data_IF_764449651813
#
_entry.id   IF_764449651813
#
_cell.length_a   1.000
_cell.length_b   1.000
_cell.length_c   1.000
_cell.angle_alpha   90.00
_cell.angle_beta   90.00
_cell.angle_gamma   90.00
#
_symmetry.space_group_name_H-M   'P 1'
#
loop_
_entity.id
_entity.type
_entity.pdbx_description
1 polymer ?
#
# COMPACT_ATOMS: atom_id res chain seq x y z
N UNK A 1 -40.26 53.13 -27.34
CA UNK A 1 -40.78 54.68 -28.52
C UNK A 1 -40.46 54.29 -29.88
N UNK A 2 -39.18 54.44 -30.57
CA UNK A 2 -39.13 54.10 -31.68
C UNK A 2 -39.39 52.75 -32.09
N UNK A 3 -39.68 51.95 -31.52
CA UNK A 3 -40.56 50.92 -32.80
C UNK A 3 -41.73 50.79 -32.46
N UNK A 4 -42.11 51.50 -31.78
CA UNK A 4 -43.94 51.82 -32.00
C UNK A 4 -44.09 53.16 -32.94
N UNK A 5 -43.37 53.99 -32.97
CA UNK A 5 -43.62 54.91 -34.61
C UNK A 5 -42.66 54.29 -35.56
N UNK A 6 -42.02 53.34 -35.62
CA UNK A 6 -41.37 52.42 -37.01
C UNK A 6 -42.60 51.76 -37.39
N UNK A 7 -43.56 51.28 -36.75
CA UNK A 7 -44.68 50.17 -36.96
C UNK A 7 -45.76 51.13 -37.41
N UNK A 8 -46.10 52.60 -36.72
CA UNK A 8 -47.46 53.39 -37.26
C UNK A 8 -46.47 54.02 -38.40
N UNK A 9 -45.76 54.35 -38.63
CA UNK A 9 -45.06 54.88 -40.14
C UNK A 9 -45.18 53.89 -41.26
N UNK A 10 -44.57 52.57 -40.80
CA UNK A 10 -45.03 51.53 -41.68
C UNK A 10 -46.67 50.99 -42.27
N UNK A 11 -47.65 51.31 -41.04
CA UNK A 11 -48.73 50.95 -41.37
C UNK A 11 -49.20 52.05 -42.10
N UNK A 12 -48.69 53.42 -41.90
CA UNK A 12 -49.37 54.65 -42.87
C UNK A 12 -48.59 54.52 -44.52
N UNK A 13 -47.60 54.16 -44.39
CA UNK A 13 -47.37 53.90 -45.72
C UNK A 13 -48.22 52.99 -46.28
N UNK A 14 -48.23 51.74 -45.90
CA UNK A 14 -49.29 50.32 -46.28
C UNK A 14 -49.98 50.79 -46.84
N UNK A 15 -51.31 51.40 -45.86
CA UNK A 15 -52.42 52.12 -46.28
C UNK A 15 -52.52 53.06 -47.42
N UNK A 16 -51.48 54.40 -47.77
CA UNK A 16 -51.62 54.99 -48.91
C UNK A 16 -51.44 54.32 -49.99
N UNK A 17 -50.08 53.47 -50.00
CA UNK A 17 -49.63 51.94 -51.02
C UNK A 17 -51.27 51.31 -51.41
N UNK A 18 -51.51 50.82 -50.36
CA UNK A 18 -52.82 50.33 -50.41
C UNK A 18 -54.17 50.85 -51.65
N UNK A 19 -54.41 52.36 -51.14
CA UNK A 19 -55.27 53.07 -51.91
C UNK A 19 -55.05 53.59 -52.94
N UNK A 20 -53.72 54.23 -53.34
CA UNK A 20 -53.06 54.43 -54.40
C UNK A 20 -53.20 52.89 -55.57
N UNK A 21 -53.07 51.61 -55.23
CA UNK A 21 -53.01 50.47 -55.70
C UNK A 21 -54.40 50.34 -56.24
N UNK A 22 -55.37 50.36 -54.91
CA UNK A 22 -56.83 50.49 -55.26
C UNK A 22 -57.32 51.03 -56.79
N UNK A 23 -56.85 52.22 -56.65
CA UNK A 23 -57.15 53.32 -58.46
C UNK A 23 -56.98 52.91 -59.38
N UNK A 24 -55.27 52.33 -59.14
CA UNK A 24 -54.85 51.98 -60.36
C UNK A 24 -55.30 51.01 -61.10
N UNK A 25 -56.30 49.90 -60.28
CA UNK A 25 -56.62 48.74 -60.34
C UNK A 25 -58.41 48.00 -59.80
N UNK A 26 -58.77 49.19 -60.36
CA UNK A 26 -60.58 49.18 -60.05
C UNK A 26 -61.34 47.75 -60.60
N UNK A 27 -60.28 46.78 -61.03
CA UNK A 27 -61.36 45.30 -61.02
C UNK A 27 -61.27 44.77 -59.85
N UNK A 28 -62.08 43.52 -60.26
CA UNK A 28 -61.95 42.52 -59.62
C UNK A 28 -61.79 40.88 -59.80
N UNK A 29 -60.88 39.54 -59.06
CA UNK A 29 -60.43 38.81 -59.20
C UNK A 29 -61.19 37.85 -58.70
N UNK A 30 -61.96 36.57 -59.00
CA UNK A 30 -62.56 35.75 -58.93
C UNK A 30 -61.97 34.73 -58.07
N UNK A 31 -61.49 33.97 -56.77
CA UNK A 31 -61.19 33.14 -56.75
C UNK A 31 -61.85 32.52 -56.03
N UNK A 32 -61.99 31.05 -56.69
CA UNK A 32 -62.20 29.87 -56.45
C UNK A 32 -61.69 28.68 -55.79
N UNK A 33 -62.30 28.48 -54.72
CA UNK A 33 -61.38 27.68 -52.96
C UNK A 33 -61.92 26.59 -53.30
N UNK A 34 -63.34 26.52 -53.71
CA UNK A 34 -64.05 25.13 -53.98
C UNK A 34 -64.83 25.28 -55.40
N UNK A 35 -65.48 24.07 -55.77
CA UNK A 35 -66.54 24.01 -56.91
C UNK A 35 -67.75 25.05 -56.32
N UNK A 36 -68.06 25.25 -55.37
CA UNK A 36 -69.07 25.83 -54.51
C UNK A 36 -68.94 27.09 -54.10
N UNK A 37 -67.74 27.42 -53.98
CA UNK A 37 -67.24 28.96 -53.22
C UNK A 37 -66.34 29.20 -53.59
N UNK A 38 -67.00 30.80 -54.01
CA UNK A 38 -66.05 31.92 -55.17
C UNK A 38 -66.17 33.05 -54.29
N UNK A 39 -65.20 33.71 -54.38
CA UNK A 39 -65.06 34.77 -53.63
C UNK A 39 -64.45 36.06 -54.63
N UNK A 40 -65.44 37.13 -54.23
CA UNK A 40 -64.99 38.17 -55.20
C UNK A 40 -64.20 39.15 -54.84
N UNK A 41 -63.06 39.27 -54.84
CA UNK A 41 -61.85 40.28 -54.09
C UNK A 41 -61.12 41.60 -54.85
N UNK A 42 -61.15 42.47 -54.36
CA UNK A 42 -60.36 43.80 -55.38
C UNK A 42 -58.54 43.35 -55.53
N UNK A 43 -58.07 43.15 -56.62
CA UNK A 43 -56.59 43.08 -56.53
C UNK A 43 -55.74 43.60 -55.13
N UNK A 44 -56.16 44.74 -54.55
CA UNK A 44 -55.67 45.04 -53.69
C UNK A 44 -55.63 44.46 -52.72
N UNK A 45 -56.63 43.93 -51.74
CA UNK A 45 -57.27 43.27 -50.71
C UNK A 45 -56.73 41.68 -51.13
N UNK A 46 -56.51 41.15 -52.21
CA UNK A 46 -55.13 40.14 -52.88
C UNK A 46 -54.04 40.24 -51.99
N UNK A 47 -53.41 41.32 -52.47
CA UNK A 47 -52.70 41.48 -52.28
C UNK A 47 -52.37 41.79 -50.40
N UNK A 48 -52.71 42.68 -50.29
CA UNK A 48 -52.78 42.85 -48.62
C UNK A 48 -53.23 41.51 -48.01
N UNK A 49 -54.03 40.15 -48.30
CA UNK A 49 -53.93 39.58 -47.58
C UNK A 49 -52.87 38.35 -47.68
N UNK A 50 -51.93 38.79 -48.82
CA UNK A 50 -50.99 37.70 -49.55
C UNK A 50 -49.97 37.89 -48.10
N UNK A 51 -50.13 39.83 -48.17
CA UNK A 51 -48.50 40.50 -47.26
C UNK A 51 -49.08 39.85 -45.57
N UNK A 52 -50.45 39.59 -45.37
CA UNK A 52 -50.74 39.48 -43.98
C UNK A 52 -50.20 38.03 -43.73
N UNK A 53 -50.18 36.91 -45.15
CA UNK A 53 -50.55 35.49 -44.70
C UNK A 53 -49.04 35.74 -44.69
N UNK A 54 -47.99 36.49 -45.42
CA UNK A 54 -46.18 35.94 -45.32
C UNK A 54 -46.04 36.66 -43.87
N UNK A 55 -46.66 37.66 -43.40
CA UNK A 55 -46.03 38.21 -42.09
C UNK A 55 -46.64 37.43 -40.72
N UNK A 56 -47.83 36.71 -41.19
CA UNK A 56 -47.85 35.67 -40.13
C UNK A 56 -47.24 34.53 -40.14
N UNK A 57 -46.79 33.76 -41.61
CA UNK A 57 -45.76 33.07 -41.03
C UNK A 57 -44.61 33.04 -40.87
N UNK A 58 -43.66 34.61 -41.24
CA UNK A 58 -42.81 35.28 -40.72
C UNK A 58 -42.63 35.00 -38.80
N UNK A 59 -43.79 35.75 -38.58
CA UNK A 59 -43.78 35.82 -36.82
C UNK A 59 -44.08 34.73 -36.59
N UNK A 60 -44.34 33.55 -36.96
CA UNK A 60 -44.87 32.20 -36.49
C UNK A 60 -43.15 31.94 -36.40
N UNK A 61 -42.43 31.72 -37.69
CA UNK A 61 -40.87 31.02 -38.07
C UNK A 61 -39.93 31.94 -36.88
N UNK A 62 -40.40 33.43 -36.73
CA UNK A 62 -39.48 33.58 -35.71
C UNK A 62 -40.01 33.75 -33.93
N UNK A 63 -41.36 33.18 -34.29
CA UNK A 63 -41.84 33.14 -32.86
C UNK A 63 -41.73 31.77 -32.41
N UNK A 64 -41.02 30.88 -32.90
CA UNK A 64 -41.00 29.47 -32.86
C UNK A 64 -39.56 29.14 -32.18
N UNK A 65 -38.74 30.05 -33.63
CA UNK A 65 -36.89 30.09 -32.98
C UNK A 65 -37.10 30.65 -31.80
N UNK A 66 -37.39 31.60 -31.62
CA UNK A 66 -37.41 32.84 -30.50
C UNK A 66 -37.63 31.72 -28.79
N UNK A 67 -38.61 31.05 -29.13
CA UNK A 67 -39.19 30.05 -28.05
C UNK A 67 -38.36 29.23 -27.84
N UNK A 68 -37.89 28.46 -29.04
CA UNK A 68 -36.63 27.27 -29.02
C UNK A 68 -35.78 28.03 -28.23
N UNK A 69 -35.12 29.13 -28.91
CA UNK A 69 -34.02 29.50 -27.78
C UNK A 69 -34.45 29.33 -26.27
N UNK A 70 -35.14 30.47 -25.76
CA UNK A 70 -35.54 30.71 -24.63
C UNK A 70 -35.56 29.40 -23.73
N UNK A 71 -36.35 28.02 -24.30
CA UNK A 71 -36.21 27.31 -23.71
C UNK A 71 -34.90 26.40 -23.56
N UNK A 72 -33.63 26.57 -24.69
CA UNK A 72 -32.59 26.06 -24.19
C UNK A 72 -31.61 26.55 -23.48
N UNK A 73 -31.99 27.76 -23.29
CA UNK A 73 -30.92 28.98 -22.49
C UNK A 73 -31.48 28.56 -21.37
N UNK A 74 -33.09 28.28 -20.84
CA UNK A 74 -33.19 28.29 -19.78
C UNK A 74 -32.89 27.07 -19.35
N UNK A 75 -32.75 26.01 -19.75
CA UNK A 75 -32.57 24.14 -19.99
C UNK A 75 -30.96 24.43 -19.79
N UNK A 76 -30.30 24.71 -20.23
CA UNK A 76 -28.76 25.15 -20.03
C UNK A 76 -28.29 26.03 -18.68
N UNK A 77 -28.87 27.48 -18.55
CA UNK A 77 -29.07 27.78 -17.58
C UNK A 77 -29.23 27.09 -16.13
N UNK A 78 -30.27 26.26 -15.99
CA UNK A 78 -30.48 24.92 -15.14
C UNK A 78 -29.90 24.15 -14.84
N UNK A 79 -28.83 23.42 -15.53
CA UNK A 79 -28.04 22.58 -15.74
C UNK A 79 -26.98 23.10 -15.03
N UNK A 80 -26.07 24.29 -15.85
CA UNK A 80 -25.21 25.13 -15.18
C UNK A 80 -25.40 25.47 -13.83
N UNK A 81 -26.35 25.71 -13.18
CA UNK A 81 -26.79 26.29 -11.53
C UNK A 81 -26.46 24.85 -10.63
N UNK A 82 -27.05 23.70 -11.55
CA UNK A 82 -27.04 22.02 -10.59
C UNK A 82 -25.84 21.78 -10.66
N UNK A 83 -24.80 22.46 -11.70
CA UNK A 83 -23.23 21.98 -11.83
C UNK A 83 -22.38 22.42 -10.50
N UNK A 84 -22.94 23.89 -10.86
CA UNK A 84 -22.54 24.82 -9.74
C UNK A 84 -22.45 24.83 -8.57
N UNK A 85 -23.76 24.03 -8.09
CA UNK A 85 -24.23 23.44 -6.71
C UNK A 85 -24.15 22.79 -6.80
N UNK A 86 -23.57 21.25 -7.14
CA UNK A 86 -22.89 20.07 -6.93
C UNK A 86 -21.08 20.43 -6.94
N UNK A 87 -20.80 21.06 -7.19
CA UNK A 87 -19.70 21.58 -7.07
C UNK A 87 -19.14 22.31 -6.06
N UNK A 88 -19.83 23.19 -5.29
CA UNK A 88 -20.12 23.93 -3.96
C UNK A 88 -20.33 22.73 -2.93
N UNK A 89 -21.13 21.89 -2.89
CA UNK A 89 -21.07 20.50 -1.84
C UNK A 89 -20.21 19.71 -2.26
N UNK A 90 -19.57 19.66 -3.16
CA UNK A 90 -18.21 19.12 -3.45
C UNK A 90 -17.06 19.61 -2.42
N UNK A 91 -16.86 20.70 -2.88
CA UNK A 91 -15.74 21.34 -2.14
C UNK A 91 -16.03 22.08 -0.55
N UNK A 92 -17.39 22.07 -0.13
CA UNK A 92 -17.58 22.07 1.39
C UNK A 92 -17.07 20.99 1.98
N UNK A 93 -17.88 19.99 1.33
CA UNK A 93 -17.47 18.30 1.72
C UNK A 93 -16.07 18.20 1.65
N UNK A 94 -15.13 18.60 1.04
CA UNK A 94 -13.76 18.22 1.25
C UNK A 94 -13.19 18.79 2.24
N UNK A 95 -13.43 20.22 2.00
CA UNK A 95 -13.42 21.25 3.28
C UNK A 95 -14.38 20.58 4.81
N UNK A 96 -15.05 20.18 5.08
CA UNK A 96 -15.36 19.89 6.25
C UNK A 96 -14.34 18.13 6.67
N UNK A 97 -14.37 17.39 5.06
CA UNK A 97 -13.27 16.15 5.70
C UNK A 97 -11.66 16.47 6.18
N UNK A 98 -10.84 17.57 5.34
CA UNK A 98 -10.09 18.03 5.87
C UNK A 98 -10.16 18.62 7.34
N UNK A 99 -11.14 19.16 7.79
CA UNK A 99 -11.28 19.55 9.25
C UNK A 99 -11.54 18.61 10.18
N UNK A 100 -11.58 17.70 9.63
CA UNK A 100 -11.64 16.01 10.25
C UNK A 100 -13.39 15.95 10.84
N UNK A 101 -14.41 16.64 10.39
CA UNK A 101 -15.73 16.52 10.63
C UNK A 101 -16.09 15.47 9.46
N UNK A 102 -15.92 14.18 9.59
CA UNK A 102 -16.03 13.32 8.69
C UNK A 102 -17.53 13.15 8.18
N UNK A 103 -18.14 12.84 9.63
CA UNK A 103 -19.84 12.89 9.17
C UNK A 103 -20.44 13.98 8.59
N UNK A 104 -19.94 15.06 8.52
CA UNK A 104 -20.42 16.38 7.67
C UNK A 104 -19.86 16.08 6.31
N UNK A 105 -18.65 15.97 6.19
CA UNK A 105 -18.35 15.56 4.81
C UNK A 105 -19.00 14.22 4.07
N UNK A 106 -19.51 13.16 4.84
CA UNK A 106 -20.60 12.54 4.17
C UNK A 106 -21.94 12.88 3.40
N UNK A 107 -22.43 13.37 4.90
CA UNK A 107 -23.74 14.16 4.18
C UNK A 107 -23.70 15.12 2.90
N UNK A 108 -22.63 16.21 2.73
CA UNK A 108 -22.23 17.06 1.63
C UNK A 108 -22.20 16.11 0.45
N UNK A 109 -21.13 14.93 0.30
CA UNK A 109 -20.95 14.08 -0.79
C UNK A 109 -22.24 13.55 -1.60
N UNK A 110 -22.84 13.27 0.05
CA UNK A 110 -24.08 12.25 -0.42
C UNK A 110 -25.13 13.29 -0.95
N UNK A 111 -25.11 14.45 -0.82
CA UNK A 111 -25.88 15.67 -1.21
C UNK A 111 -25.81 15.93 -2.54
N UNK A 112 -24.37 15.93 -2.56
CA UNK A 112 -23.89 16.23 -4.04
C UNK A 112 -24.42 15.05 -5.32
N UNK A 113 -23.75 14.32 -4.45
CA UNK A 113 -24.60 12.75 -5.59
C UNK A 113 -26.27 12.31 -5.57
N UNK A 114 -26.85 12.80 -4.88
CA UNK A 114 -28.58 12.68 -5.10
C UNK A 114 -28.63 14.26 -6.22
N UNK A 115 -28.14 15.00 -6.08
CA UNK A 115 -27.72 15.70 -7.32
C UNK A 115 -27.66 15.68 -8.32
N UNK A 116 -26.12 15.36 -8.65
CA UNK A 116 -25.54 14.03 -9.76
C UNK A 116 -25.02 12.71 -9.15
N UNK A 117 -25.58 12.04 -9.69
CA UNK A 117 -25.15 10.74 -9.44
C UNK A 117 -23.88 10.53 -9.74
N UNK A 118 -23.70 10.85 -11.28
CA UNK A 118 -22.33 10.77 -11.87
C UNK A 118 -21.31 11.41 -11.45
N UNK A 119 -21.31 12.25 -10.56
CA UNK A 119 -19.99 13.06 -10.39
C UNK A 119 -19.17 12.23 -9.46
N UNK A 120 -18.34 11.58 -10.25
CA UNK A 120 -16.50 10.89 -9.96
C UNK A 120 -16.03 11.27 -8.83
N UNK A 121 -15.92 12.62 -8.52
CA UNK A 121 -14.99 13.19 -7.88
C UNK A 121 -15.61 12.67 -6.41
N UNK A 122 -17.18 12.88 -5.96
CA UNK A 122 -17.59 13.11 -5.26
C UNK A 122 -17.98 11.57 -4.65
N UNK A 123 -18.05 10.87 -5.33
CA UNK A 123 -18.06 9.12 -5.85
C UNK A 123 -16.73 8.85 -4.73
N UNK A 124 -15.43 9.02 -5.14
CA UNK A 124 -14.25 8.81 -5.14
C UNK A 124 -13.80 9.32 -3.75
N UNK A 125 -14.78 10.90 -2.97
CA UNK A 125 -14.18 10.81 -1.65
C UNK A 125 -14.86 9.78 -0.55
N UNK A 126 -16.25 10.09 -1.23
CA UNK A 126 -17.40 9.09 -0.54
C UNK A 126 -16.61 7.42 -0.52
N UNK A 127 -15.89 6.75 -0.95
CA UNK A 127 -15.43 5.81 -0.91
C UNK A 127 -14.14 5.90 -0.26
N UNK A 128 -13.44 7.02 -0.36
CA UNK A 128 -12.47 6.96 0.76
C UNK A 128 -12.93 7.11 2.22
N UNK A 129 -13.81 7.76 2.67
CA UNK A 129 -14.26 7.92 3.86
C UNK A 129 -14.75 6.74 3.75
N UNK A 130 -15.50 5.57 3.79
CA UNK A 130 -15.81 4.45 3.90
C UNK A 130 -15.01 3.23 4.23
N UNK A 131 -13.83 3.29 3.13
CA UNK A 131 -12.57 2.89 3.52
C UNK A 131 -11.91 3.24 4.72
N UNK A 132 -12.17 4.11 4.89
CA UNK A 132 -11.29 4.83 6.67
C UNK A 132 -12.27 4.21 7.69
N UNK A 133 -13.58 4.17 7.40
CA UNK A 133 -14.26 3.47 8.29
C UNK A 133 -14.26 1.74 8.34
N UNK A 134 -13.42 1.00 7.34
CA UNK A 134 -13.22 -0.10 7.44
C UNK A 134 -14.40 -0.80 6.84
N UNK A 135 -15.40 -0.10 5.94
CA UNK A 135 -16.64 -0.52 5.10
C UNK A 135 -15.91 -0.49 3.98
N UNK A 136 -15.18 -1.69 4.06
CA UNK A 136 -14.60 -2.27 2.59
C UNK A 136 -15.54 -2.27 1.39
N UNK A 137 -16.70 -2.90 1.70
CA UNK A 137 -18.20 -3.76 0.40
C UNK A 137 -18.08 -2.22 -0.25
N UNK A 138 -18.80 -1.03 0.57
CA UNK A 138 -19.33 -0.25 0.34
C UNK A 138 -17.91 1.21 -0.44
N UNK A 139 -17.08 0.70 -0.01
CA UNK A 139 -15.87 1.50 -0.86
C UNK A 139 -15.82 1.39 -2.32
N UNK A 140 -15.58 -0.49 -2.46
CA UNK A 140 -15.55 -0.73 -3.65
C UNK A 140 -16.49 -0.47 -4.69
N UNK A 141 -18.03 0.00 -4.10
CA UNK A 141 -18.57 0.01 -4.74
C UNK A 141 -18.74 1.03 -5.49
N UNK A 142 -18.79 2.06 -4.46
CA UNK A 142 -18.68 3.55 -4.78
C UNK A 142 -17.67 3.98 -6.44
N UNK A 143 -16.00 3.36 -5.66
CA UNK A 143 -15.02 2.99 -6.61
C UNK A 143 -15.33 2.23 -7.65
N UNK A 144 -16.03 1.83 -7.86
CA UNK A 144 -16.43 0.89 -8.84
C UNK A 144 -17.56 1.69 -10.30
N UNK A 145 -17.86 2.39 -9.05
CA UNK A 145 -19.20 3.14 -10.05
C UNK A 145 -18.40 4.62 -10.45
N UNK A 146 -17.39 4.83 -9.50
CA UNK A 146 -16.56 6.12 -10.24
C UNK A 146 -15.76 5.69 -11.58
N UNK A 147 -15.21 3.99 -11.05
CA UNK A 147 -14.60 3.38 -12.55
C UNK A 147 -15.37 3.51 -13.71
N UNK A 148 -16.67 2.99 -13.57
CA UNK A 148 -17.66 3.23 -14.62
C UNK A 148 -18.05 4.45 -15.29
N UNK A 149 -18.08 5.71 -14.94
CA UNK A 149 -17.98 6.84 -15.26
C UNK A 149 -16.57 7.50 -15.82
N UNK A 150 -15.90 7.43 -15.14
CA UNK A 150 -13.96 7.62 -15.61
C UNK A 150 -13.10 6.37 -16.02
N UNK A 151 -13.64 5.55 -17.02
CA UNK A 151 -12.80 4.21 -16.97
C UNK A 151 -10.97 4.70 -17.20
N UNK A 152 -10.60 5.90 -17.67
CA UNK A 152 -9.58 6.20 -17.68
C UNK A 152 -8.54 7.24 -16.50
N UNK A 153 -9.45 6.98 -15.11
CA UNK A 153 -8.77 7.92 -14.14
C UNK A 153 -8.04 6.83 -13.54
N UNK A 154 -6.88 7.40 -13.26
CA UNK A 154 -5.47 7.06 -12.68
C UNK A 154 -6.21 6.74 -10.79
N UNK A 155 -6.46 7.84 -10.25
CA UNK A 155 -6.63 8.37 -8.97
C UNK A 155 -7.73 7.35 -8.71
N UNK A 156 -9.11 7.16 -9.61
CA UNK A 156 -10.12 6.26 -9.03
C UNK A 156 -9.24 4.69 -9.12
N UNK A 157 -8.74 4.39 -10.11
CA UNK A 157 -7.87 3.07 -10.10
C UNK A 157 -7.65 3.02 -9.16
N UNK A 158 -6.75 3.13 -8.78
CA UNK A 158 -5.60 3.60 -7.59
C UNK A 158 -6.49 3.00 -6.37
N UNK A 159 -7.46 4.25 -6.11
CA UNK A 159 -8.33 3.56 -4.93
C UNK A 159 -9.17 2.68 -5.08
N UNK A 160 -9.43 2.16 -5.54
CA UNK A 160 -9.83 0.80 -6.17
C UNK A 160 -8.90 -0.24 -6.19
N UNK A 161 -7.84 0.07 -6.01
CA UNK A 161 -6.86 -1.45 -5.86
C UNK A 161 -6.77 -1.04 -4.40
N UNK A 162 -6.78 -0.02 -4.22
CA UNK A 162 -6.17 0.19 -2.34
C UNK A 162 -7.46 -0.75 -1.71
N UNK A 163 -8.85 -0.56 -2.23
CA UNK A 163 -9.92 -0.95 -1.09
C UNK A 163 -10.06 -2.30 -1.29
N UNK A 164 -9.16 -2.91 -2.58
CA UNK A 164 -9.48 -4.12 -2.80
C UNK A 164 -8.47 -5.14 -2.25
N UNK A 165 -6.97 -4.30 -2.00
CA UNK A 165 -6.25 -4.72 -0.76
C UNK A 165 -6.39 -4.85 0.53
N UNK A 166 -7.00 -3.74 1.09
CA UNK A 166 -7.74 -3.60 2.31
C UNK A 166 -8.92 -4.81 2.62
N UNK A 167 -9.30 -5.23 1.52
CA UNK A 167 -10.46 -6.23 1.56
C UNK A 167 -9.82 -7.85 1.28
N UNK A 168 -8.65 -7.69 1.41
CA UNK A 168 -7.98 -8.82 1.07
C UNK A 168 -8.31 -9.79 -0.31
N UNK A 169 -8.99 -8.63 -1.27
CA UNK A 169 -9.54 -9.31 -2.34
C UNK A 169 -7.69 -9.37 -3.66
N UNK A 170 -6.77 -9.46 -3.15
CA UNK A 170 -5.58 -9.24 -3.65
C UNK A 170 -5.44 -9.88 -5.38
N UNK A 171 -6.35 -10.66 -5.82
CA UNK A 171 -6.16 -11.10 -7.51
C UNK A 171 -7.15 -9.50 -8.34
N UNK A 172 -7.92 -9.58 -7.69
CA UNK A 172 -8.51 -8.41 -8.49
C UNK A 172 -8.14 -6.48 -7.86
N UNK A 173 -6.85 -6.98 -7.48
CA UNK A 173 -5.80 -5.59 -6.86
C UNK A 173 -4.98 -5.27 -7.89
N UNK A 174 -4.39 -6.62 -8.17
CA UNK A 174 -3.49 -7.01 -9.22
C UNK A 174 -4.01 -6.70 -10.45
N UNK A 175 -5.04 -7.32 -11.02
CA UNK A 175 -5.68 -6.61 -11.91
C UNK A 175 -5.92 -5.33 -11.98
N UNK A 176 -6.79 -4.72 -10.90
CA UNK A 176 -6.66 -2.70 -11.24
C UNK A 176 -5.74 -1.81 -11.51
N UNK A 177 -4.66 -2.91 -10.64
CA UNK A 177 -3.37 -2.20 -10.97
C UNK A 177 -2.77 -2.02 -12.09
N UNK A 178 -2.74 -3.13 -12.79
CA UNK A 178 -2.17 -3.68 -14.21
C UNK A 178 -3.17 -2.67 -15.30
N UNK A 179 -4.43 -2.60 -14.83
CA UNK A 179 -5.40 -1.35 -15.76
C UNK A 179 -4.65 -0.14 -15.83
N UNK A 180 -4.42 0.57 -14.53
CA UNK A 180 -3.21 1.59 -14.09
C UNK A 180 -2.12 1.60 -15.17
N UNK A 181 -1.81 0.79 -14.85
CA UNK A 181 -0.50 0.39 -15.86
C UNK A 181 -0.66 0.25 -17.47
N UNK A 182 -1.59 -0.21 -18.10
CA UNK A 182 -2.08 0.07 -18.92
C UNK A 182 -2.24 1.59 -19.72
N UNK A 183 -2.54 2.85 -18.62
CA UNK A 183 -2.84 3.93 -19.12
C UNK A 183 -1.33 4.90 -18.64
N UNK A 184 -0.68 4.04 -17.50
CA UNK A 184 0.44 5.14 -16.96
C UNK A 184 1.71 4.14 -17.11
N UNK A 185 2.14 3.68 -18.23
CA UNK A 185 3.24 2.60 -17.53
C UNK A 185 4.28 2.82 -16.76
N UNK A 186 4.78 4.18 -16.33
CA UNK A 186 5.53 4.77 -15.29
C UNK A 186 5.29 4.98 -13.83
N UNK A 187 3.96 4.41 -13.76
CA UNK A 187 3.25 4.70 -12.66
C UNK A 187 3.93 4.09 -11.39
N UNK A 188 4.87 4.36 -10.65
CA UNK A 188 5.69 3.55 -9.27
C UNK A 188 4.99 3.61 -8.64
N UNK A 189 3.15 4.19 -8.20
CA UNK A 189 2.88 3.90 -7.17
C UNK A 189 2.19 2.40 -7.10
N UNK A 190 1.54 2.29 -8.72
CA UNK A 190 1.62 1.03 -9.29
C UNK A 190 2.31 -0.26 -8.66
N UNK A 191 3.22 0.11 -9.39
CA UNK A 191 4.48 -0.81 -9.19
C UNK A 191 4.91 -1.27 -8.07
N UNK A 192 4.77 -0.79 -7.09
CA UNK A 192 5.36 -0.74 -5.51
C UNK A 192 4.14 -1.92 -5.02
N UNK A 193 2.87 -1.23 -5.52
CA UNK A 193 1.78 -1.74 -4.40
C UNK A 193 1.67 -3.57 -5.57
N UNK A 194 2.14 -3.52 -6.82
CA UNK A 194 1.58 -4.93 -7.17
C UNK A 194 3.13 -5.89 -6.54
N UNK A 195 4.74 -5.23 -6.56
CA UNK A 195 5.25 -6.22 -5.55
C UNK A 195 4.57 -6.36 -4.30
N UNK A 196 4.38 -5.45 -2.98
CA UNK A 196 4.09 -5.78 -2.18
C UNK A 196 2.73 -7.04 -1.90
N UNK A 197 1.86 -6.81 -3.08
CA UNK A 197 0.80 -7.57 -3.49
C UNK A 197 1.51 -9.49 -3.58
N UNK A 198 2.52 -8.89 -4.55
CA UNK A 198 3.25 -10.22 -4.91
C UNK A 198 4.18 -11.16 -3.94
N UNK A 199 4.99 -10.07 -2.86
CA UNK A 199 5.14 -10.53 -1.69
C UNK A 199 4.37 -10.75 -0.30
N UNK A 200 3.31 -10.78 -0.28
CA UNK A 200 1.95 -10.78 0.28
C UNK A 200 1.54 -12.49 -0.01
N UNK A 201 1.65 -12.57 -1.60
CA UNK A 201 0.62 -13.72 -1.81
C UNK A 201 2.28 -15.00 -2.01
N UNK A 202 3.17 -14.51 -1.61
CA UNK A 202 4.53 -15.44 -1.28
C UNK A 202 5.23 -15.46 -2.84
N UNK A 203 5.00 -14.85 -4.16
CA UNK A 203 5.30 -14.74 -5.49
C UNK A 203 6.25 -14.08 -6.02
N UNK A 204 7.06 -15.08 -5.16
CA UNK A 204 8.48 -14.51 -5.22
C UNK A 204 9.18 -14.21 -6.61
N UNK A 205 8.87 -14.73 -7.49
CA UNK A 205 9.66 -14.19 -9.03
C UNK A 205 9.09 -13.23 -9.35
N UNK A 206 7.61 -13.12 -9.49
CA UNK A 206 7.19 -11.71 -9.85
C UNK A 206 7.38 -10.84 -9.11
N UNK A 207 7.23 -10.92 -7.56
CA UNK A 207 7.87 -9.39 -7.05
C UNK A 207 9.19 -9.16 -6.77
N UNK A 208 10.12 -10.17 -7.39
CA UNK A 208 11.64 -9.93 -8.20
C UNK A 208 11.58 -9.07 -9.32
N UNK A 209 10.94 -9.49 -9.98
CA UNK A 209 10.56 -8.93 -11.46
C UNK A 209 10.39 -7.66 -11.32
N UNK A 210 9.67 -7.18 -10.77
CA UNK A 210 8.79 -5.92 -10.41
C UNK A 210 10.34 -4.81 -9.67
N UNK A 211 10.85 -5.49 -8.82
CA UNK A 211 11.34 -4.95 -8.16
C UNK A 211 13.31 -4.79 -8.71
N UNK A 212 12.88 -5.20 -9.80
CA UNK A 212 14.31 -5.18 -11.20
C UNK A 212 13.56 -3.66 -11.58
N UNK A 213 12.56 -3.75 -11.64
CA UNK A 213 11.81 -2.64 -12.52
C UNK A 213 11.97 -1.26 -12.07
N UNK A 214 11.91 -1.08 -10.86
CA UNK A 214 11.59 -0.13 -9.54
C UNK A 214 13.48 -0.24 -9.09
N UNK A 215 14.19 -0.72 -9.63
CA UNK A 215 15.75 0.15 -9.28
C UNK A 215 16.30 0.67 -10.40
N UNK A 216 15.37 0.49 -11.90
CA UNK A 216 15.43 0.94 -12.45
C UNK A 216 15.17 2.99 -12.86
N UNK A 217 14.22 2.77 -11.64
CA UNK A 217 13.48 4.06 -11.77
C UNK A 217 14.57 5.07 -11.15
N UNK A 218 13.71 6.66 -11.30
CA UNK A 218 14.75 7.66 -10.91
C UNK A 218 13.81 8.02 -9.14
N UNK A 219 14.68 7.35 -8.64
CA UNK A 219 14.15 7.19 -7.02
C UNK A 219 15.11 8.47 -6.29
N UNK A 220 14.75 9.16 -5.33
CA UNK A 220 15.37 9.71 -4.24
C UNK A 220 16.60 8.87 -3.75
N UNK A 221 17.78 9.24 -3.30
CA UNK A 221 18.69 8.31 -2.57
C UNK A 221 18.43 7.41 -1.48
N UNK A 222 17.53 7.97 -0.85
CA UNK A 222 17.03 7.08 0.73
C UNK A 222 16.05 6.54 -0.03
N UNK A 223 15.26 6.40 -0.91
CA UNK A 223 14.41 5.87 -1.67
C UNK A 223 15.32 4.30 -1.93
N UNK A 224 16.35 4.88 -2.57
CA UNK A 224 17.12 3.92 -3.36
C UNK A 224 17.70 2.92 -2.63
N UNK A 225 17.99 2.98 -1.50
CA UNK A 225 18.88 2.26 -0.43
C UNK A 225 17.51 1.46 -0.13
N UNK A 226 16.73 1.75 0.43
CA UNK A 226 15.77 1.04 0.69
C UNK A 226 14.91 -0.06 -0.07
N UNK A 227 15.17 0.50 -1.42
CA UNK A 227 14.64 -0.51 -2.80
C UNK A 227 15.87 -1.83 -2.73
N UNK A 228 17.20 -1.37 -2.81
CA UNK A 228 18.31 -2.10 -2.79
C UNK A 228 18.05 -3.27 -1.85
N UNK A 229 17.19 -2.77 0.11
CA UNK A 229 17.64 -3.53 0.80
C UNK A 229 16.45 -5.19 0.15
N UNK A 230 15.00 -4.09 0.14
CA UNK A 230 13.89 -5.07 -0.54
C UNK A 230 14.44 -6.12 -2.15
N UNK A 231 15.15 -5.56 -2.34
CA UNK A 231 15.96 -6.11 -3.13
C UNK A 231 16.89 -7.39 -3.25
N UNK A 232 17.35 -7.86 -1.50
CA UNK A 232 18.58 -7.97 -1.01
C UNK A 232 17.67 -9.65 -0.36
N UNK A 233 16.46 -8.91 0.02
CA UNK A 233 15.36 -9.89 0.98
C UNK A 233 14.86 -10.35 -0.14
N UNK A 234 13.98 -10.23 -1.14
CA UNK A 234 13.47 -10.89 -2.46
C UNK A 234 14.04 -11.81 -3.02
N UNK A 235 15.22 -11.37 -3.52
CA UNK A 235 16.44 -12.56 -3.76
C UNK A 235 16.21 -13.67 -3.02
N UNK A 236 16.78 -13.66 -1.61
CA UNK A 236 16.85 -14.27 -0.92
C UNK A 236 15.75 -15.77 -0.98
N UNK A 237 14.52 -14.78 -0.58
CA UNK A 237 13.39 -15.63 -0.46
C UNK A 237 13.01 -16.37 -1.74
N UNK A 238 13.43 -15.74 -3.44
CA UNK A 238 13.57 -16.63 -4.42
C UNK A 238 14.42 -17.92 -4.18
N UNK A 239 15.72 -18.03 -3.64
CA UNK A 239 16.51 -18.55 -3.27
C UNK A 239 16.24 -19.83 -2.64
N UNK A 240 15.44 -19.51 -0.95
CA UNK A 240 14.88 -20.25 -0.43
C UNK A 240 13.60 -21.30 -0.99
N UNK A 241 12.63 -20.89 -1.75
CA UNK A 241 12.10 -21.46 -2.57
C UNK A 241 11.72 -22.55 -3.44
N UNK A 242 13.06 -21.85 -4.29
CA UNK A 242 13.83 -22.83 -5.08
C UNK A 242 14.62 -23.94 -4.24
N UNK A 243 15.12 -23.82 -3.06
CA UNK A 243 15.80 -24.80 -2.08
C UNK A 243 14.61 -25.80 -1.73
N UNK A 244 13.64 -25.16 -1.11
CA UNK A 244 12.35 -26.02 -0.48
C UNK A 244 11.82 -26.88 -1.53
N UNK A 245 12.00 -26.48 -3.00
CA UNK A 245 11.11 -27.18 -4.45
C UNK A 245 12.47 -28.23 -5.19
N UNK A 246 13.62 -28.74 -4.01
CA UNK A 246 14.76 -29.24 -4.70
C UNK A 246 15.79 -28.83 -5.82
N UNK A 247 15.43 -27.55 -5.83
CA UNK A 247 16.73 -27.13 -6.75
C UNK A 247 17.86 -26.09 -6.28
N UNK A 248 18.51 -26.71 -5.26
CA UNK A 248 19.74 -26.50 -4.41
C UNK A 248 20.76 -25.66 -5.33
N UNK A 249 21.28 -25.75 -6.59
CA UNK A 249 22.25 -25.13 -7.32
C UNK A 249 21.35 -23.64 -8.04
N UNK A 250 20.12 -23.76 -8.60
CA UNK A 250 19.34 -22.31 -8.26
C UNK A 250 19.71 -22.01 -7.02
N UNK A 251 19.40 -22.08 -6.06
CA UNK A 251 19.27 -21.67 -4.81
C UNK A 251 20.12 -20.88 -4.28
N UNK A 252 21.20 -21.67 -4.63
CA UNK A 252 23.04 -21.29 -4.26
C UNK A 252 23.57 -19.97 -5.24
N UNK A 253 22.69 -19.49 -6.63
CA UNK A 253 23.28 -18.84 -7.28
C UNK A 253 22.32 -17.80 -6.83
N UNK A 254 20.90 -18.00 -6.22
CA UNK A 254 20.23 -16.39 -5.20
C UNK A 254 21.19 -16.03 -4.33
N UNK A 255 21.50 -17.24 -3.06
CA UNK A 255 22.12 -16.63 -1.74
C UNK A 255 23.03 -15.88 -1.89
N UNK A 256 24.13 -16.65 -3.15
CA UNK A 256 25.40 -15.82 -3.08
C UNK A 256 25.02 -14.37 -4.00
N UNK A 257 24.05 -14.01 -4.85
CA UNK A 257 23.49 -13.10 -5.83
C UNK A 257 22.88 -12.20 -4.29
N UNK A 258 22.27 -12.42 -3.10
CA UNK A 258 22.07 -11.64 -1.54
C UNK A 258 23.49 -11.15 -1.34
N UNK A 259 24.24 -12.06 -0.74
CA UNK A 259 25.45 -11.54 -0.12
C UNK A 259 25.68 -10.58 -0.97
N UNK A 260 26.32 -10.68 -2.11
CA UNK A 260 26.87 -9.90 -2.98
C UNK A 260 26.63 -8.50 -3.00
N UNK A 261 25.38 -8.08 -2.79
CA UNK A 261 24.50 -6.89 -2.50
C UNK A 261 24.28 -6.45 -1.22
N UNK A 262 24.58 -7.05 -0.03
CA UNK A 262 24.59 -7.17 1.25
C UNK A 262 25.51 -8.33 1.94
N UNK A 263 26.96 -8.08 2.19
CA UNK A 263 27.39 -8.78 2.72
C UNK A 263 27.42 -9.30 4.74
N UNK A 264 26.37 -8.55 4.87
CA UNK A 264 25.82 -8.66 5.94
C UNK A 264 24.43 -9.06 6.49
N UNK A 265 24.20 -9.87 5.11
CA UNK A 265 22.90 -10.71 5.31
C UNK A 265 23.29 -12.17 5.49
N UNK A 266 23.03 -11.91 6.28
CA UNK A 266 22.87 -13.30 7.38
C UNK A 266 22.09 -14.50 6.97
N UNK A 267 20.85 -14.34 6.75
CA UNK A 267 19.97 -15.69 6.56
C UNK A 267 20.32 -16.27 4.31
N UNK A 268 21.20 -15.39 4.02
CA UNK A 268 21.89 -15.85 2.70
C UNK A 268 23.05 -17.07 3.02
N UNK A 269 23.85 -16.54 4.09
CA UNK A 269 25.00 -17.95 4.09
C UNK A 269 24.60 -18.95 5.32
N UNK A 270 23.22 -18.86 5.45
CA UNK A 270 22.68 -19.57 6.39
C UNK A 270 22.10 -20.78 5.68
N UNK A 271 21.52 -19.97 4.85
CA UNK A 271 20.77 -20.71 3.29
C UNK A 271 22.31 -21.46 2.31
N UNK A 272 22.99 -20.88 2.68
CA UNK A 272 24.24 -21.38 1.48
C UNK A 272 24.81 -22.74 2.76
N UNK A 273 25.26 -22.89 3.66
CA UNK A 273 25.34 -24.14 4.88
C UNK A 273 24.08 -25.04 4.69
N UNK A 274 23.10 -24.11 4.17
CA UNK A 274 21.97 -25.83 4.90
C UNK A 274 22.00 -26.63 2.88
N UNK A 275 22.70 -25.79 1.96
CA UNK A 275 22.87 -26.25 1.25
C UNK A 275 23.83 -27.12 1.01
N UNK A 276 25.02 -26.69 1.86
CA UNK A 276 26.34 -27.61 1.95
C UNK A 276 26.31 -28.73 2.15
N UNK A 277 24.97 -28.76 4.11
CA UNK A 277 24.26 -29.59 4.82
C UNK A 277 23.84 -30.90 4.13
N UNK A 278 23.07 -30.21 3.11
CA UNK A 278 21.99 -31.57 2.06
C UNK A 278 22.90 -32.29 1.18
N UNK A 279 24.23 -31.45 0.46
CA UNK A 279 25.32 -32.28 -0.11
C UNK A 279 25.99 -33.12 0.35
N UNK A 280 25.85 -33.42 2.01
CA UNK A 280 27.01 -34.07 3.10
C UNK A 280 28.57 -33.19 2.99
N UNK A 281 28.13 -32.13 2.67
CA UNK A 281 29.64 -31.29 2.36
C UNK A 281 29.53 -30.47 4.00
N UNK A 282 29.28 -31.14 5.52
CA UNK A 282 29.37 -30.35 6.70
C UNK A 282 30.24 -29.76 6.85
N UNK A 283 31.63 -30.18 6.94
CA UNK A 283 32.62 -29.61 7.06
C UNK A 283 32.88 -27.70 6.13
N UNK A 284 32.76 -27.82 4.95
CA UNK A 284 32.86 -26.85 4.36
C UNK A 284 31.03 -25.89 4.69
N UNK A 285 30.11 -26.31 5.01
CA UNK A 285 29.10 -25.37 6.11
C UNK A 285 29.52 -24.83 6.89
N UNK A 286 30.49 -25.81 7.89
CA UNK A 286 30.95 -25.64 9.08
C UNK A 286 32.54 -23.99 8.83
N UNK A 287 33.13 -24.76 7.89
CA UNK A 287 33.96 -22.92 7.49
C UNK A 287 33.54 -22.40 7.10
N UNK A 288 32.06 -21.68 6.60
CA UNK A 288 31.45 -20.63 5.56
C UNK A 288 31.06 -20.14 6.93
N UNK A 289 30.40 -20.69 7.99
CA UNK A 289 29.82 -20.34 9.37
C UNK A 289 30.43 -19.50 10.05
N UNK A 290 31.68 -20.22 9.99
CA UNK A 290 33.15 -20.11 11.60
C UNK A 290 33.45 -18.68 10.51
N UNK A 291 33.59 -18.35 9.33
CA UNK A 291 34.36 -17.06 8.58
C UNK A 291 33.35 -15.93 8.12
N UNK A 292 32.16 -16.39 8.52
CA UNK A 292 31.07 -15.54 8.64
C UNK A 292 31.07 -14.78 10.04
N UNK A 293 30.54 -15.83 10.73
CA UNK A 293 31.07 -15.67 12.57
C UNK A 293 32.16 -14.74 13.22
N UNK A 294 33.51 -14.74 12.32
CA UNK A 294 34.45 -14.41 12.49
C UNK A 294 34.25 -12.72 12.04
N UNK A 295 33.57 -12.34 11.20
CA UNK A 295 33.52 -11.35 10.80
C UNK A 295 32.63 -10.45 11.41
N UNK A 296 31.38 -11.09 11.92
CA UNK A 296 30.31 -10.78 12.20
C UNK A 296 30.13 -10.28 13.71
N UNK A 297 30.33 -11.14 14.65
CA UNK A 297 30.44 -11.78 15.77
C UNK A 297 28.68 -12.16 16.51
N UNK A 298 28.19 -12.40 15.13
CA UNK A 298 26.90 -12.67 15.25
C UNK A 298 26.57 -14.13 16.11
N UNK A 299 25.84 -13.91 16.76
CA UNK A 299 25.01 -15.30 17.93
C UNK A 299 24.58 -15.80 17.42
N UNK A 300 23.86 -15.76 16.10
CA UNK A 300 22.52 -16.58 15.72
C UNK A 300 23.46 -17.54 14.61
N UNK A 301 24.51 -17.44 14.04
CA UNK A 301 25.76 -17.88 13.11
C UNK A 301 26.69 -18.79 14.63
N UNK A 302 26.54 -18.24 15.93
CA UNK A 302 27.59 -19.23 16.43
C UNK A 302 26.00 -19.92 16.93
N UNK A 303 25.21 -20.21 17.20
CA UNK A 303 24.16 -21.36 17.46
C UNK A 303 23.88 -22.16 16.18
N UNK A 304 24.35 -21.75 15.03
CA UNK A 304 23.58 -22.16 14.03
C UNK A 304 25.68 -23.67 13.82
N UNK A 305 26.13 -23.17 14.51
CA UNK A 305 27.57 -23.62 14.36
C UNK A 305 27.49 -24.77 15.27
N UNK A 306 27.07 -24.42 16.56
CA UNK A 306 26.81 -25.16 17.92
C UNK A 306 26.04 -26.48 16.99
N UNK A 307 24.79 -25.99 17.08
CA UNK A 307 23.87 -27.58 16.12
C UNK A 307 24.73 -27.95 15.53
N UNK A 308 25.63 -27.79 14.12
CA UNK A 308 26.10 -28.77 13.28
C UNK A 308 27.49 -29.45 13.46
N UNK A 309 28.34 -28.50 14.28
CA UNK A 309 29.29 -29.49 14.94
C UNK A 309 28.61 -30.70 15.99
N UNK A 310 27.98 -30.26 16.68
CA UNK A 310 26.95 -31.43 17.56
C UNK A 310 26.39 -32.14 16.77
N UNK A 311 26.24 -32.08 15.70
CA UNK A 311 25.31 -32.67 14.83
C UNK A 311 26.21 -34.13 14.12
N UNK A 312 28.15 -33.65 13.92
CA UNK A 312 28.84 -33.86 13.26
C UNK A 312 30.02 -34.55 14.26
N UNK A 313 29.33 -34.85 15.68
CA UNK A 313 30.12 -35.31 17.20
C UNK A 313 31.80 -34.94 17.20
N UNK A 314 31.84 -33.20 16.98
CA UNK A 314 33.19 -32.57 16.72
C UNK A 314 32.51 -31.74 17.69
N UNK A 315 32.01 -31.80 19.04
CA UNK A 315 32.02 -30.47 20.09
C UNK A 315 33.03 -29.82 20.10
N UNK A 316 34.27 -30.40 20.21
CA UNK A 316 35.75 -29.50 20.64
C UNK A 316 35.98 -28.08 19.64
N UNK A 317 35.75 -28.35 18.51
CA UNK A 317 35.48 -27.59 17.85
C UNK A 317 34.55 -26.55 18.00
N UNK A 318 33.65 -26.48 18.52
CA UNK A 318 32.26 -25.73 18.92
C UNK A 318 32.65 -24.78 20.08
N UNK A 319 33.77 -25.49 20.78
CA UNK A 319 34.42 -24.85 22.34
C UNK A 319 35.25 -24.20 22.04
N UNK A 320 36.37 -24.99 21.07
CA UNK A 320 37.24 -23.61 20.56
C UNK A 320 36.67 -22.50 19.87
N UNK A 321 35.89 -22.14 19.11
CA UNK A 321 35.27 -21.17 18.38
C UNK A 321 34.58 -20.28 19.36
N UNK A 322 33.98 -20.79 21.07
CA UNK A 322 33.51 -20.17 21.73
C UNK A 322 34.90 -19.23 22.48
N UNK A 323 35.50 -20.01 22.93
CA UNK A 323 37.16 -19.59 23.20
C UNK A 323 37.74 -18.36 22.43
N UNK A 324 38.11 -18.80 21.38
CA UNK A 324 38.43 -17.64 20.71
C UNK A 324 37.42 -16.57 20.79
N UNK A 325 36.19 -16.26 20.35
CA UNK A 325 35.52 -15.53 20.88
C UNK A 325 35.57 -14.86 22.07
N UNK A 326 35.34 -15.74 23.07
CA UNK A 326 35.71 -14.92 24.58
C UNK A 326 37.40 -14.41 24.80
N UNK A 327 38.27 -15.07 23.85
CA UNK A 327 39.71 -14.41 24.30
C UNK A 327 39.70 -12.84 23.42
N UNK A 328 38.69 -12.69 22.83
CA UNK A 328 38.32 -11.09 21.89
C UNK A 328 37.06 -10.22 23.10
N UNK A 329 36.53 -10.78 23.61
CA UNK A 329 35.53 -10.02 24.47
C UNK A 329 35.48 -10.91 25.94
N UNK A 330 36.42 -10.75 26.33
CA UNK A 330 36.80 -11.55 27.82
C UNK A 330 35.18 -11.53 28.94
N UNK A 331 34.97 -10.70 28.86
CA UNK A 331 33.63 -9.94 29.90
C UNK A 331 32.27 -10.26 28.94
N UNK A 332 32.08 -10.53 27.83
CA UNK A 332 30.60 -10.67 27.21
C UNK A 332 30.03 -12.06 27.72
N UNK A 333 28.95 -11.02 28.48
CA UNK A 333 28.13 -12.24 29.11
C UNK A 333 27.15 -13.34 28.44
N UNK A 334 26.68 -12.59 27.45
CA UNK A 334 26.30 -13.23 26.27
C UNK A 334 27.19 -14.89 26.10
N UNK A 335 28.42 -14.49 25.04
CA UNK A 335 29.12 -15.52 25.15
C UNK A 335 29.55 -16.87 26.37
N UNK A 336 30.14 -16.18 27.41
CA UNK A 336 29.72 -16.73 29.02
C UNK A 336 28.65 -18.13 28.86
N UNK A 337 27.61 -17.37 29.32
CA UNK A 337 26.28 -17.80 29.19
C UNK A 337 26.27 -18.76 28.15
N UNK A 338 26.55 -18.93 26.73
CA UNK A 338 25.75 -20.40 25.70
C UNK A 338 27.11 -21.09 26.00
N UNK A 339 28.39 -20.81 26.33
CA UNK A 339 29.54 -21.94 26.34
C UNK A 339 29.41 -22.42 27.56
N UNK A 340 29.06 -21.68 28.89
CA UNK A 340 28.44 -22.24 30.14
C UNK A 340 27.34 -23.25 29.84
N UNK A 341 26.52 -22.75 28.90
CA UNK A 341 25.20 -24.03 28.55
C UNK A 341 25.80 -24.88 27.74
N UNK A 342 27.10 -24.61 27.02
CA UNK A 342 27.20 -26.25 25.78
C UNK A 342 28.27 -26.52 26.79
N UNK A 343 28.87 -26.20 28.18
CA UNK A 343 29.64 -26.93 28.85
C UNK A 343 28.53 -28.29 29.69
N UNK A 344 27.27 -27.76 30.07
CA UNK A 344 26.46 -28.29 30.81
C UNK A 344 25.88 -29.03 30.16
N UNK A 345 25.58 -28.79 28.54
CA UNK A 345 25.04 -30.45 27.89
C UNK A 345 25.87 -30.98 27.43
N UNK A 346 27.44 -30.99 27.45
CA UNK A 346 28.03 -31.57 27.10
C UNK A 346 28.95 -32.60 28.33
N UNK A 347 27.99 -32.40 29.35
CA UNK A 347 28.16 -32.75 31.00
C UNK A 347 29.52 -32.39 31.46
N UNK A 348 30.33 -31.73 30.67
CA UNK A 348 31.35 -31.00 31.28
C UNK A 348 31.03 -29.93 32.62
N UNK A 349 30.87 -31.06 33.97
CA UNK A 349 30.15 -29.87 34.94
C UNK A 349 31.00 -28.68 35.72
N UNK A 350 32.57 -28.94 36.17
CA UNK A 350 33.35 -28.16 36.43
C UNK A 350 33.59 -26.93 35.84
N UNK A 351 33.55 -27.05 34.38
CA UNK A 351 33.74 -26.12 33.38
C UNK A 351 32.43 -25.26 33.51
N UNK A 352 31.37 -25.72 32.85
CA UNK A 352 30.34 -25.22 32.96
C UNK A 352 29.98 -24.20 34.70
N UNK A 353 30.12 -24.70 35.44
CA UNK A 353 29.79 -23.85 36.75
C UNK A 353 30.95 -22.92 37.29
N UNK A 354 32.61 -23.05 36.84
CA UNK A 354 33.37 -22.04 36.84
C UNK A 354 33.08 -20.55 35.54
N UNK A 355 32.86 -20.98 35.04
CA UNK A 355 32.51 -20.45 33.65
C UNK A 355 30.75 -18.99 34.00
N UNK A 356 30.01 -19.94 34.75
CA UNK A 356 28.29 -19.74 35.11
C UNK A 356 28.72 -18.67 36.00
N UNK A 357 29.63 -19.55 37.26
CA UNK A 357 29.79 -18.51 38.72
C UNK A 357 30.10 -17.63 38.38
N UNK A 358 31.15 -16.56 36.88
CA UNK A 358 31.11 -15.76 37.19
C UNK A 358 30.77 -14.58 36.58
N UNK A 359 29.51 -15.16 35.92
CA UNK A 359 28.38 -14.27 35.35
C UNK A 359 27.88 -13.14 37.14
N UNK A 360 28.39 -12.20 36.79
CA UNK A 360 27.28 -11.07 37.74
C UNK A 360 25.98 -11.35 37.42
N UNK A 361 25.04 -11.60 38.62
CA UNK A 361 23.85 -11.84 38.52
C UNK A 361 23.43 -11.28 37.17
N UNK A 362 22.94 -12.28 36.30
CA UNK A 362 21.76 -11.59 35.28
C UNK A 362 21.20 -11.55 36.28
N UNK A 363 19.81 -9.73 36.09
CA UNK A 363 19.13 -9.75 36.22
C UNK A 363 17.56 -10.65 36.23
N UNK A 364 16.84 -10.76 37.47
CA UNK A 364 16.00 -11.72 38.08
C UNK A 364 14.87 -12.18 36.70
N UNK A 365 15.45 -12.46 35.41
CA UNK A 365 15.17 -13.01 34.04
C UNK A 365 15.39 -14.07 33.63
N UNK A 366 16.23 -14.86 33.98
CA UNK A 366 16.62 -16.01 33.33
C UNK A 366 16.42 -17.19 33.66
N UNK A 367 15.51 -18.03 33.78
CA UNK A 367 14.78 -19.05 34.24
C UNK A 367 15.69 -20.50 34.05
N UNK A 368 16.24 -20.34 32.81
CA UNK A 368 17.04 -21.21 32.13
C UNK A 368 18.60 -21.13 33.36
N UNK A 369 19.38 -19.81 33.01
CA UNK A 369 20.36 -19.85 34.13
C UNK A 369 20.57 -20.46 35.41
N UNK A 370 19.27 -20.19 36.37
CA UNK A 370 19.18 -20.50 37.18
C UNK A 370 18.35 -22.03 37.63
N UNK A 371 18.19 -23.16 36.35
CA UNK A 371 17.98 -23.98 35.99
C UNK A 371 19.13 -24.85 36.17
N UNK A 372 20.29 -24.25 35.39
CA UNK A 372 21.56 -24.78 34.87
C UNK A 372 22.40 -24.35 36.13
N UNK A 373 22.17 -23.28 36.97
CA UNK A 373 22.99 -23.43 38.36
C UNK A 373 22.73 -24.39 39.25
N UNK A 374 21.48 -24.31 39.08
CA UNK A 374 20.41 -24.94 40.41
C UNK A 374 21.24 -27.04 40.50
N UNK A 375 20.97 -27.32 38.77
CA UNK A 375 21.67 -28.40 38.49
C UNK A 375 23.24 -29.01 38.76
N UNK A 376 23.87 -27.71 38.64
CA UNK A 376 25.15 -27.53 38.38
C UNK A 376 25.17 -27.75 40.38
N UNK A 377 24.43 -26.91 41.09
CA UNK A 377 24.66 -26.86 42.75
C UNK A 377 24.16 -28.31 42.72
N UNK A 378 23.41 -29.16 42.43
CA UNK A 378 23.30 -30.57 42.73
C UNK A 378 23.92 -31.34 43.09
N UNK A 379 24.88 -31.86 41.65
CA UNK A 379 25.86 -32.48 40.88
C UNK A 379 27.06 -31.88 42.13
N UNK A 380 27.38 -30.82 42.35
CA UNK A 380 28.33 -30.20 43.61
C UNK A 380 27.84 -30.28 44.89
N UNK A 381 26.75 -31.33 45.45
CA UNK A 381 26.28 -31.50 46.68
C UNK A 381 25.98 -30.27 47.27
N UNK A 382 25.99 -29.48 46.89
CA UNK A 382 25.58 -27.91 47.40
C UNK A 382 23.94 -27.80 47.52
N UNK A 383 23.17 -28.44 48.30
CA UNK A 383 21.58 -28.81 48.68
C UNK A 383 21.34 -27.01 48.40
N UNK A 384 21.63 -26.48 49.99
CA UNK A 384 21.07 -25.13 49.90
C UNK A 384 21.11 -24.31 48.53
N UNK A 385 21.98 -23.92 48.24
CA UNK A 385 22.10 -23.24 46.62
C UNK A 385 21.50 -23.98 45.92
N UNK A 386 21.34 -25.18 45.69
CA UNK A 386 20.40 -25.56 44.72
C UNK A 386 19.23 -25.23 44.78
N UNK A 387 18.43 -25.02 46.31
CA UNK A 387 16.94 -24.71 46.57
C UNK A 387 16.42 -23.42 45.92
N UNK A 388 17.80 -22.46 46.32
CA UNK A 388 17.84 -21.28 46.24
C UNK A 388 17.94 -20.85 44.67
N UNK A 389 18.35 -21.42 43.70
CA UNK A 389 18.10 -21.33 42.42
C UNK A 389 17.17 -21.53 41.89
N UNK A 390 16.91 -22.99 42.20
CA UNK A 390 15.20 -23.26 42.19
C UNK A 390 14.50 -22.41 42.29
N UNK A 391 14.14 -21.90 43.43
CA UNK A 391 13.27 -21.02 43.85
C UNK A 391 13.49 -19.66 42.89
N UNK A 392 14.67 -19.43 42.66
CA UNK A 392 14.69 -18.12 41.20
C UNK A 392 13.74 -18.28 40.21
N UNK A 393 14.01 -19.88 39.37
CA UNK A 393 13.61 -20.37 38.44
C UNK A 393 12.13 -20.51 38.32
N UNK A 394 11.58 -21.06 39.27
CA UNK A 394 10.41 -21.06 39.75
C UNK A 394 8.91 -19.88 39.98
N UNK A 395 9.57 -18.91 40.12
CA UNK A 395 9.72 -17.50 39.78
C UNK A 395 8.91 -16.93 38.75
N UNK A 396 9.24 -17.58 37.94
CA UNK A 396 9.40 -17.10 36.36
C UNK A 396 8.49 -17.88 35.75
N UNK A 397 6.81 -17.90 35.21
CA UNK A 397 5.74 -17.77 34.68
C UNK A 397 5.97 -18.42 33.34
N UNK A 398 7.23 -18.59 32.37
CA UNK A 398 7.44 -18.40 31.29
C UNK A 398 7.92 -19.46 30.45
N UNK A 399 7.59 -20.42 29.36
CA UNK A 399 8.67 -21.61 28.64
C UNK A 399 9.96 -20.76 28.61
N UNK A 400 10.99 -21.33 28.83
CA UNK A 400 12.53 -21.35 28.30
C UNK A 400 12.61 -21.45 27.11
N UNK A 401 12.67 -20.78 26.20
CA UNK A 401 13.24 -20.73 24.57
C UNK A 401 13.75 -19.39 24.86
N UNK A 402 15.40 -19.26 24.79
CA UNK A 402 15.64 -17.90 24.45
C UNK A 402 14.75 -17.49 22.60
N UNK A 403 13.85 -16.42 23.38
CA UNK A 403 13.62 -15.37 22.27
C UNK A 403 14.67 -14.79 21.29
N UNK A 404 14.53 -14.83 19.98
CA UNK A 404 14.64 -14.14 19.12
C UNK A 404 13.55 -12.99 19.03
N UNK A 405 14.22 -12.03 18.92
CA UNK A 405 13.93 -10.35 19.29
C UNK A 405 13.51 -9.25 18.34
N UNK A 406 12.44 -9.36 17.28
CA UNK A 406 12.79 -8.40 16.06
C UNK A 406 13.41 -6.97 16.79
N UNK A 407 14.56 -6.33 16.35
CA UNK A 407 14.89 -4.84 16.65
C UNK A 407 13.80 -3.85 15.64
N UNK A 408 13.49 -4.34 15.11
CA UNK A 408 12.08 -3.11 14.23
C UNK A 408 10.80 -3.19 15.43
N UNK A 409 9.84 -4.49 15.63
CA UNK A 409 9.22 -4.11 15.46
C UNK A 409 8.99 -4.95 17.23
N UNK A 410 9.82 -5.64 17.93
CA UNK A 410 10.04 -5.72 19.27
C UNK A 410 9.35 -7.05 19.51
N UNK A 411 8.71 -7.77 18.46
CA UNK A 411 7.93 -8.91 18.60
C UNK A 411 9.01 -9.98 18.86
N UNK A 412 8.93 -11.02 19.73
CA UNK A 412 9.62 -12.27 20.31
C UNK A 412 9.15 -13.59 19.50
N UNK A 413 9.58 -14.07 19.25
CA UNK A 413 9.94 -15.59 18.82
C UNK A 413 10.92 -16.69 18.99
N UNK A 414 9.84 -18.05 19.05
CA UNK A 414 10.58 -18.88 19.72
C UNK A 414 11.89 -19.61 18.65
N UNK A 415 11.66 -19.18 17.16
CA UNK A 415 12.11 -20.11 16.05
C UNK A 415 12.80 -18.50 15.77
N UNK A 416 13.64 -18.82 15.10
CA UNK A 416 14.66 -17.92 13.91
C UNK A 416 14.06 -17.95 12.62
N UNK A 417 14.20 -16.80 12.13
CA UNK A 417 13.30 -16.97 10.76
C UNK A 417 14.36 -15.56 10.06
N UNK A 418 14.74 -16.31 9.01
CA UNK A 418 15.16 -14.82 7.75
C UNK A 418 14.32 -13.34 7.37
N UNK A 419 13.00 -13.85 7.71
CA UNK A 419 12.19 -12.92 7.93
C UNK A 419 11.07 -12.55 8.88
N UNK A 420 10.97 -11.36 9.78
CA UNK A 420 10.18 -11.23 10.98
C UNK A 420 8.57 -11.46 10.35
N UNK A 421 8.10 -12.13 10.92
CA UNK A 421 6.44 -12.94 10.66
C UNK A 421 5.32 -11.71 11.24
N UNK A 422 5.86 -10.27 11.97
CA UNK A 422 4.74 -9.57 12.34
C UNK A 422 5.31 -8.34 11.52
N UNK A 423 6.16 -7.45 11.47
CA UNK A 423 6.56 -6.61 10.54
C UNK A 423 7.05 -6.90 9.05
N UNK A 424 7.19 -8.58 8.57
CA UNK A 424 7.45 -8.49 7.20
C UNK A 424 9.26 -8.34 6.97
N UNK A 425 9.54 -7.59 7.55
CA UNK A 425 11.35 -7.13 7.81
C UNK A 425 12.07 -8.44 7.41
N UNK A 426 13.21 -8.42 6.71
CA UNK A 426 14.21 -9.64 6.72
C UNK A 426 15.42 -8.97 7.69
N UNK A 427 16.19 -9.89 8.01
CA UNK A 427 17.57 -9.81 8.78
C UNK A 427 17.64 -8.92 10.01
N UNK A 428 16.18 -8.91 10.98
CA UNK A 428 15.85 -8.04 11.66
C UNK A 428 16.04 -8.98 13.24
N UNK A 429 16.11 -10.03 13.25
CA UNK A 429 16.37 -10.99 14.30
C UNK A 429 17.63 -11.09 15.26
N UNK A 430 17.36 -10.96 16.64
CA UNK A 430 18.18 -10.69 17.34
C UNK A 430 18.35 -11.59 18.32
N UNK A 431 19.13 -12.31 18.82
CA UNK A 431 18.91 -13.64 19.99
C UNK A 431 19.60 -12.67 20.89
N UNK A 432 18.41 -12.76 21.92
CA UNK A 432 19.06 -12.23 23.75
C UNK A 432 18.42 -12.78 24.62
N UNK A 433 19.28 -13.42 25.41
CA UNK A 433 19.10 -14.93 26.50
C UNK A 433 18.41 -13.69 27.69
N UNK A 434 18.61 -12.58 27.88
CA UNK A 434 17.56 -11.77 28.41
C UNK A 434 17.06 -10.78 27.79
N UNK A 435 15.49 -9.79 27.63
CA UNK A 435 15.16 -9.12 27.32
C UNK A 435 15.48 -7.80 28.68
N UNK A 436 16.10 -6.68 28.84
CA UNK A 436 16.18 -5.34 29.39
C UNK A 436 15.41 -4.58 29.24
N UNK A 437 14.45 -3.92 29.62
CA UNK A 437 13.95 -2.48 29.08
C UNK A 437 15.15 -1.61 28.74
N UNK A 438 16.37 -1.97 29.37
CA UNK A 438 17.17 -0.93 28.47
C UNK A 438 17.75 -1.74 27.45
N UNK A 439 18.16 -2.75 27.17
CA UNK A 439 18.42 -3.36 26.19
C UNK A 439 17.64 -3.70 24.42
N UNK A 440 16.81 -2.90 24.98
CA UNK A 440 15.90 -2.33 23.75
C UNK A 440 15.59 -0.67 23.49
N UNK A 441 16.22 -0.09 24.23
CA UNK A 441 16.57 1.33 24.03
C UNK A 441 18.17 1.13 23.28
N UNK A 442 19.29 0.44 23.86
CA UNK A 442 20.34 0.68 23.22
C UNK A 442 20.41 0.16 21.75
N UNK A 443 19.23 -1.29 21.46
CA UNK A 443 18.68 -1.80 20.22
C UNK A 443 18.20 -0.86 19.17
N UNK A 444 18.20 0.68 19.75
CA UNK A 444 17.69 1.77 18.67
C UNK A 444 18.93 2.47 18.43
N UNK A 445 19.96 2.57 19.08
CA UNK A 445 21.31 3.30 18.80
C UNK A 445 21.90 2.27 18.08
N UNK A 446 22.15 1.01 17.53
CA UNK A 446 22.90 0.49 16.75
C UNK A 446 22.36 0.69 15.30
N UNK A 447 22.64 1.55 14.81
CA UNK A 447 22.24 2.53 13.55
C UNK A 447 22.18 0.89 12.44
N UNK A 448 21.14 0.16 12.75
CA UNK A 448 20.71 -0.72 11.47
C UNK A 448 19.80 0.50 10.32
N UNK A 449 19.97 1.18 9.47
CA UNK A 449 19.18 2.13 8.79
C UNK A 449 17.67 1.84 9.08
N UNK A 450 17.61 2.71 9.60
CA UNK A 450 15.73 3.05 9.73
C UNK A 450 14.91 2.35 8.40
N UNK A 451 15.56 1.02 8.29
CA UNK A 451 13.93 0.62 7.18
C UNK A 451 12.35 1.04 7.76
N UNK A 452 12.43 2.63 7.28
CA UNK A 452 11.30 2.90 7.39
C UNK A 452 10.03 1.88 6.92
N UNK A 453 9.10 1.53 7.57
CA UNK A 453 8.20 1.00 6.81
C UNK A 453 7.60 2.38 5.79
N UNK A 454 7.92 2.74 4.70
CA UNK A 454 8.03 3.73 3.78
C UNK A 454 6.65 3.99 3.51
N UNK A 455 6.05 4.92 4.63
CA UNK A 455 4.82 5.57 4.70
C UNK A 455 4.75 5.96 3.19
N UNK A 456 4.31 5.44 2.58
CA UNK A 456 3.67 5.62 0.93
C UNK A 456 3.18 7.12 0.82
N UNK A 457 4.43 8.24 0.61
CA UNK A 457 4.49 9.55 0.54
C UNK A 457 4.39 9.17 -1.09
N UNK A 458 3.62 8.91 -1.68
CA UNK A 458 2.78 8.69 -2.79
C UNK A 458 2.57 9.94 -2.29
N UNK A 459 2.44 11.26 -3.37
CA UNK A 459 2.02 12.40 -3.61
C UNK A 459 0.30 12.57 -2.03
N UNK A 460 1.23 12.79 -1.00
CA UNK A 460 0.04 12.89 -0.24
C UNK A 460 -1.36 12.99 -0.20
N UNK A 461 -2.23 12.45 -0.59
CA UNK A 461 -3.53 11.66 -0.99
C UNK A 461 -3.81 12.37 0.80
N UNK A 462 -4.46 13.73 0.84
CA UNK A 462 -4.77 13.98 2.69
C UNK A 462 -5.54 13.06 3.60
N UNK A 463 -5.54 11.60 2.75
CA UNK A 463 -6.04 10.80 3.43
C UNK A 463 -5.21 9.60 4.36
N UNK A 464 -3.67 10.00 4.19
CA UNK A 464 -2.82 9.18 4.87
C UNK A 464 -2.23 10.13 6.30
N UNK A 465 -2.88 11.05 6.71
CA UNK A 465 -2.42 11.71 8.11
C UNK A 465 -3.67 11.60 8.86
N UNK A 466 -4.29 10.88 8.69
CA UNK A 466 -5.38 10.67 9.99
C UNK A 466 -5.25 9.14 10.52
#
# INVERSE_FOLDING_TARGET
>A
MLRLLLTVFLVIVASVLYGYFQELNPGSVIIRISPSRAFDLSPSSLVLLSMAAGALIVTLMVGVRETKHLVTNWRSARLRRREEKVEALHREGTHAFLSKRTAEAMDLFQKALALDPTHADSLLWLGNIYRAEKNYPEAIRLHRKARSIEERNVEVLLALAKDLEDAKRFEEALQTLQDVLKLDHANLTAWMRMRDLYIRLEKWNDALEIQHRLMKANLSEEDQRAEASLLVGITYEVGRQLLERGHPEKARHYFRGAIKRDKRFLPAYIGLGEILIHEGKTKSAAEILEKVYAKTGNIIILHRLEELYLEMGEPGEIIRVYEEALQRDPQNPVLKFYLGKLYYRLEMIDEAYDLLSTLERPQDQMSDFHKIMANLYLRKQQMELAVEELKKALRFKKRVVVPYVCTRCHQESSEWSGRCRHCGLWNTYVALPWVDSSTTESLRDTGAPEARSIPYQGIASPFETV
#
